data_IF_235036499891
#
_entry.id   IF_235036499891
#
_cell.length_a   1.000
_cell.length_b   1.000
_cell.length_c   1.000
_cell.angle_alpha   90.00
_cell.angle_beta   90.00
_cell.angle_gamma   90.00
#
_symmetry.space_group_name_H-M   'P 1'
#
loop_
_entity.id
_entity.type
_entity.pdbx_description
1 polymer ?
#
# COMPACT_ATOMS: atom_id res chain seq x y z
N UNK A 1 -15.26 -40.44 55.61
CA UNK A 1 -15.78 -39.95 54.18
C UNK A 1 -15.37 -38.68 54.05
N UNK A 2 -14.27 -37.52 54.57
CA UNK A 2 -13.57 -36.40 54.40
C UNK A 2 -12.43 -36.36 53.47
N UNK A 3 -11.95 -37.35 53.24
CA UNK A 3 -10.68 -37.43 52.42
C UNK A 3 -10.73 -36.88 50.86
N UNK A 4 -11.92 -37.35 50.30
CA UNK A 4 -12.08 -37.65 48.67
C UNK A 4 -12.16 -35.63 48.26
N UNK A 5 -13.33 -35.14 49.25
CA UNK A 5 -13.81 -33.91 49.05
C UNK A 5 -12.87 -32.89 49.05
N UNK A 6 -11.93 -33.27 49.52
CA UNK A 6 -10.56 -32.32 49.79
C UNK A 6 -9.78 -32.31 48.24
N UNK A 7 -9.69 -33.00 48.07
CA UNK A 7 -9.01 -33.47 46.58
C UNK A 7 -9.27 -32.95 44.93
N UNK A 8 -10.78 -32.97 45.41
CA UNK A 8 -11.38 -31.82 44.33
C UNK A 8 -11.46 -30.60 44.28
N UNK A 9 -11.73 -29.83 45.73
CA UNK A 9 -11.35 -28.68 45.64
C UNK A 9 -9.61 -28.13 45.60
N UNK A 10 -8.53 -28.78 45.87
CA UNK A 10 -6.82 -28.72 45.64
C UNK A 10 -7.68 -28.67 44.01
N UNK A 11 -8.09 -29.64 42.92
CA UNK A 11 -7.74 -29.40 41.83
C UNK A 11 -8.50 -28.11 40.99
N UNK A 12 -9.61 -27.94 41.52
CA UNK A 12 -10.27 -26.40 41.74
C UNK A 12 -9.37 -25.33 41.55
N UNK A 13 -9.01 -25.34 42.63
CA UNK A 13 -7.80 -23.97 42.92
C UNK A 13 -6.79 -23.86 42.43
N UNK A 14 -6.00 -25.65 41.72
CA UNK A 14 -4.93 -25.75 41.01
C UNK A 14 -5.09 -25.17 39.61
N UNK A 15 -6.40 -25.48 38.95
CA UNK A 15 -7.27 -25.39 37.77
C UNK A 15 -7.58 -23.48 37.66
N UNK A 16 -7.33 -22.73 38.63
CA UNK A 16 -7.95 -21.68 38.44
C UNK A 16 -6.40 -20.27 38.79
N UNK A 17 -5.63 -21.06 39.17
CA UNK A 17 -4.26 -20.92 39.71
C UNK A 17 -3.49 -20.68 38.09
N UNK A 18 -3.90 -21.76 37.18
CA UNK A 18 -3.32 -22.24 36.32
C UNK A 18 -3.65 -21.11 35.19
N UNK A 19 -5.10 -21.21 34.94
CA UNK A 19 -5.71 -19.83 34.44
C UNK A 19 -5.65 -18.62 34.34
N UNK A 20 -5.33 -17.86 35.64
CA UNK A 20 -4.79 -16.60 36.09
C UNK A 20 -3.42 -16.64 35.65
N UNK A 21 -2.61 -18.22 35.81
CA UNK A 21 -1.08 -17.61 35.09
C UNK A 21 -1.07 -17.81 33.68
N UNK A 22 -1.95 -18.00 32.92
CA UNK A 22 -2.15 -17.93 31.49
C UNK A 22 -2.35 -16.06 31.01
N UNK A 23 -3.10 -15.54 32.05
CA UNK A 23 -2.90 -14.01 31.38
C UNK A 23 -2.30 -13.20 31.88
N UNK A 24 -1.08 -13.63 33.16
CA UNK A 24 0.18 -13.22 32.52
C UNK A 24 0.95 -13.78 31.69
N UNK A 25 0.46 -14.07 30.41
CA UNK A 25 1.50 -14.35 29.43
C UNK A 25 2.68 -13.67 29.53
N UNK A 26 4.23 -14.17 29.85
CA UNK A 26 5.41 -13.66 29.41
C UNK A 26 5.59 -12.47 28.44
N UNK A 27 4.71 -12.18 27.60
CA UNK A 27 4.35 -11.47 26.48
C UNK A 27 4.72 -9.59 26.92
N UNK A 28 4.31 -9.11 28.03
CA UNK A 28 3.73 -7.94 28.44
C UNK A 28 4.80 -7.29 29.16
N UNK A 29 6.18 -8.08 29.48
CA UNK A 29 7.46 -8.08 29.93
C UNK A 29 7.98 -7.58 29.06
N UNK A 30 7.89 -8.47 28.15
CA UNK A 30 8.66 -8.58 26.20
C UNK A 30 8.02 -7.80 25.84
N UNK A 31 7.03 -7.07 26.04
CA UNK A 31 6.47 -6.12 25.22
C UNK A 31 6.81 -4.84 25.31
N UNK A 32 7.37 -4.38 26.72
CA UNK A 32 7.76 -3.32 26.93
C UNK A 32 9.88 -3.12 26.50
N UNK A 33 10.35 -3.96 26.24
CA UNK A 33 11.75 -4.39 26.38
C UNK A 33 11.54 -4.33 24.26
N UNK A 34 10.48 -4.71 23.57
CA UNK A 34 10.13 -4.59 21.99
C UNK A 34 10.08 -3.53 22.03
N UNK A 35 9.25 -2.41 22.86
CA UNK A 35 8.95 -0.94 22.31
C UNK A 35 9.79 -0.41 22.82
N UNK A 36 11.16 -0.51 23.69
CA UNK A 36 12.27 -0.08 23.54
C UNK A 36 13.14 0.22 22.58
N UNK A 37 13.22 -1.07 21.70
CA UNK A 37 13.50 -1.58 20.85
C UNK A 37 13.06 -1.13 19.27
N UNK A 38 11.92 -0.98 19.30
CA UNK A 38 10.93 -0.21 18.05
C UNK A 38 11.80 0.93 17.83
N UNK A 39 12.43 1.85 18.46
CA UNK A 39 13.21 3.15 17.32
C UNK A 39 13.58 2.32 16.09
N UNK A 40 14.50 1.04 16.35
CA UNK A 40 15.21 -0.15 15.36
C UNK A 40 14.14 -0.24 14.19
N UNK A 41 13.13 -1.20 14.73
CA UNK A 41 12.48 -1.75 14.07
C UNK A 41 11.47 -0.95 13.27
N UNK A 42 11.06 0.17 13.93
CA UNK A 42 10.06 1.50 13.48
C UNK A 42 11.31 2.14 12.02
N UNK A 43 12.11 2.62 12.33
CA UNK A 43 12.83 2.51 11.04
C UNK A 43 13.24 2.10 9.87
N UNK A 44 13.26 0.35 10.54
CA UNK A 44 12.93 -0.45 8.85
C UNK A 44 11.60 -0.87 8.35
N UNK A 45 10.82 -0.39 9.10
CA UNK A 45 9.33 -0.44 8.70
C UNK A 45 8.59 1.09 8.54
N UNK A 46 9.44 1.86 8.59
CA UNK A 46 8.85 3.80 8.38
C UNK A 46 8.24 3.58 6.79
N UNK A 47 8.61 2.82 6.20
CA UNK A 47 7.96 2.94 4.67
C UNK A 47 6.25 1.86 5.19
N UNK A 48 6.25 0.93 5.72
CA UNK A 48 5.23 0.34 5.87
C UNK A 48 4.27 0.79 5.80
N UNK A 49 3.00 0.38 5.37
CA UNK A 49 1.73 1.35 5.78
C UNK A 49 1.24 0.48 6.91
N UNK A 50 0.71 1.97 7.53
CA UNK A 50 0.15 1.61 8.96
C UNK A 50 -0.68 0.94 9.29
N UNK A 51 -1.59 0.07 8.48
CA UNK A 51 -2.38 -0.87 8.20
C UNK A 51 -1.79 -2.47 7.78
N UNK A 52 -1.70 -3.02 8.70
CA UNK A 52 -1.20 -4.51 8.59
C UNK A 52 -1.91 -5.53 7.50
N UNK A 53 -2.85 -5.17 7.30
CA UNK A 53 -3.41 -6.04 5.99
C UNK A 53 -2.44 -5.03 4.86
N UNK A 54 -2.55 -4.15 4.90
CA UNK A 54 -1.88 -3.38 3.49
C UNK A 54 -0.45 -3.99 3.31
N UNK A 55 0.29 -3.70 4.70
CA UNK A 55 1.56 -4.19 4.72
C UNK A 55 2.17 -5.67 4.26
N UNK A 56 0.88 -6.63 4.30
CA UNK A 56 1.64 -7.48 4.01
C UNK A 56 1.52 -8.25 2.60
N UNK A 57 0.63 -7.29 1.71
CA UNK A 57 -0.15 -7.84 0.39
C UNK A 57 0.42 -7.29 -0.77
N UNK A 58 1.37 -5.95 -0.57
CA UNK A 58 1.99 -4.99 -1.12
C UNK A 58 3.67 -5.67 -0.88
N UNK A 59 4.14 -5.29 -1.65
CA UNK A 59 5.64 -5.05 -1.63
C UNK A 59 6.29 -3.41 -1.29
N UNK A 60 6.76 -3.04 -0.52
CA UNK A 60 7.64 -1.81 0.20
C UNK A 60 8.64 -1.38 -1.12
N UNK A 61 8.85 -1.99 -1.64
CA UNK A 61 9.99 -1.91 -2.43
C UNK A 61 9.16 -1.59 -4.21
N UNK A 62 9.36 -0.22 -4.49
CA UNK A 62 9.01 0.04 -5.82
C UNK A 62 10.00 -1.03 -6.79
N UNK A 63 9.00 -1.06 -8.12
CA UNK A 63 10.28 -2.06 -9.34
C UNK A 63 10.73 -1.29 -10.21
N UNK A 64 11.82 -0.91 -10.00
CA UNK A 64 12.98 0.49 -10.69
C UNK A 64 13.07 -0.57 -12.58
N UNK A 65 12.52 -1.43 -12.77
CA UNK A 65 12.00 -2.16 -14.14
C UNK A 65 10.30 -1.77 -14.83
N UNK A 66 9.62 -0.63 -13.93
CA UNK A 66 8.67 -0.54 -14.22
C UNK A 66 9.00 0.66 -15.15
N UNK A 67 8.30 0.90 -16.40
CA UNK A 67 8.67 1.62 -17.68
C UNK A 67 7.66 3.12 -16.80
N UNK A 68 8.64 3.94 -16.83
CA UNK A 68 7.84 5.38 -16.24
C UNK A 68 6.22 5.48 -17.16
N UNK A 69 5.57 5.52 -17.16
CA UNK A 69 4.39 5.84 -17.62
C UNK A 69 4.38 7.59 -17.96
N UNK A 70 4.53 8.17 -17.63
CA UNK A 70 4.94 9.64 -17.73
C UNK A 70 5.84 9.88 -19.08
N UNK A 71 6.99 9.60 -19.29
CA UNK A 71 7.79 9.51 -20.56
C UNK A 71 6.58 9.01 -21.70
N UNK A 72 6.18 7.94 -21.27
CA UNK A 72 5.33 7.88 -22.12
C UNK A 72 4.33 8.64 -22.45
N UNK A 73 3.61 8.76 -22.01
CA UNK A 73 2.61 9.79 -21.94
C UNK A 73 2.79 11.10 -22.91
N UNK A 74 4.11 12.00 -22.13
CA UNK A 74 5.10 13.03 -22.53
C UNK A 74 5.25 12.63 -23.78
N UNK A 75 5.89 12.17 -24.44
CA UNK A 75 6.52 11.91 -25.69
C UNK A 75 5.28 11.76 -26.70
N UNK A 76 4.58 11.10 -26.55
CA UNK A 76 3.23 11.33 -27.26
C UNK A 76 2.60 12.09 -27.36
N UNK A 77 2.16 12.77 -26.34
CA UNK A 77 1.36 14.16 -26.19
C UNK A 77 1.67 15.05 -26.88
N UNK A 78 3.27 15.37 -26.68
CA UNK A 78 4.07 16.17 -27.64
C UNK A 78 3.81 16.04 -28.62
N UNK A 79 3.98 14.84 -29.69
CA UNK A 79 3.76 14.26 -30.90
C UNK A 79 2.80 14.86 -31.41
N UNK A 80 1.72 14.55 -30.64
CA UNK A 80 0.26 14.87 -31.05
C UNK A 80 0.11 16.40 -31.41
N UNK A 81 0.54 17.02 -30.38
CA UNK A 81 0.68 18.55 -30.57
C UNK A 81 1.11 19.58 -31.25
N UNK A 82 2.33 19.11 -31.75
CA UNK A 82 3.17 19.29 -32.90
C UNK A 82 2.54 18.80 -34.34
N UNK A 83 1.53 17.58 -34.39
CA UNK A 83 1.06 17.35 -35.47
C UNK A 83 -0.36 18.45 -35.90
N UNK A 84 -0.52 18.51 -34.92
CA UNK A 84 -2.41 19.22 -34.58
C UNK A 84 -2.26 20.33 -35.07
N UNK A 85 -1.10 20.88 -34.28
CA UNK A 85 -0.80 22.50 -34.68
C UNK A 85 -0.67 22.32 -35.75
N UNK A 86 0.28 22.05 -36.59
CA UNK A 86 0.81 21.66 -38.09
C UNK A 86 0.09 22.06 -38.35
N UNK A 87 -1.42 20.93 -38.34
CA UNK A 87 -1.85 21.01 -39.68
C UNK A 87 -3.28 22.02 -39.67
N UNK A 88 -3.53 22.47 -38.06
CA UNK A 88 -4.77 23.58 -37.88
C UNK A 88 -3.78 24.75 -38.72
N UNK A 89 -2.78 24.91 -38.51
CA UNK A 89 -2.15 25.97 -39.26
C UNK A 89 -1.91 26.18 -40.56
N UNK A 90 -1.23 25.06 -41.05
CA UNK A 90 -1.52 24.76 -42.59
C UNK A 90 -3.26 25.16 -43.09
N UNK A 91 -4.20 24.85 -42.86
CA UNK A 91 -4.88 24.86 -43.49
C UNK A 91 -5.83 26.20 -42.93
N UNK A 92 -5.71 26.90 -42.34
CA UNK A 92 -6.05 28.34 -41.92
C UNK A 92 -5.45 29.26 -43.15
N UNK A 93 -3.69 29.19 -43.71
CA UNK A 93 -3.32 29.33 -45.06
C UNK A 93 -4.50 29.58 -46.15
N UNK A 94 -4.94 28.49 -46.69
CA UNK A 94 -6.06 28.42 -47.22
C UNK A 94 -7.51 29.03 -46.87
N UNK A 95 -7.74 28.66 -48.34
CA UNK A 95 -9.13 29.46 -48.80
C UNK A 95 -10.51 29.14 -47.87
N UNK A 96 -10.30 28.11 -47.47
CA UNK A 96 -11.48 26.64 -46.28
C UNK A 96 -10.60 27.04 -45.13
N UNK A 97 -11.08 27.40 -44.27
CA UNK A 97 -10.04 27.47 -42.92
C UNK A 97 -11.28 26.22 -42.50
N UNK A 98 -10.54 24.50 -41.68
CA UNK A 98 -10.70 23.44 -40.75
C UNK A 98 -10.33 23.93 -39.62
N UNK A 99 -10.99 23.58 -38.65
CA UNK A 99 -10.02 23.72 -37.38
C UNK A 99 -10.52 22.47 -36.96
N UNK A 100 -9.24 21.98 -36.29
CA UNK A 100 -9.02 20.12 -35.95
C UNK A 100 -9.31 20.53 -34.30
N UNK A 101 -10.47 19.63 -33.63
CA UNK A 101 -10.42 20.04 -32.09
C UNK A 101 -9.74 19.36 -31.35
N UNK A 102 -8.82 19.50 -30.51
CA UNK A 102 -8.44 19.04 -29.30
C UNK A 102 -9.13 17.67 -28.69
N UNK A 103 -10.48 17.36 -28.84
CA UNK A 103 -10.73 15.88 -28.48
C UNK A 103 -10.35 14.87 -29.57
N UNK A 104 -9.73 15.16 -31.09
CA UNK A 104 -8.85 14.56 -31.65
C UNK A 104 -8.00 13.47 -30.88
N UNK A 105 -7.10 14.29 -30.00
CA UNK A 105 -5.82 14.31 -29.79
C UNK A 105 -5.78 12.75 -28.61
N UNK A 106 -7.42 13.12 -27.67
CA UNK A 106 -7.72 12.38 -26.85
C UNK A 106 -8.55 11.12 -27.19
N UNK A 107 -8.45 10.95 -28.43
CA UNK A 107 -9.06 9.53 -29.22
C UNK A 107 -7.92 8.93 -30.32
N UNK A 108 -6.92 9.75 -30.05
CA UNK A 108 -5.78 8.75 -30.51
C UNK A 108 -4.99 8.44 -29.52
N UNK A 109 -5.21 8.95 -28.48
CA UNK A 109 -4.20 8.88 -27.26
C UNK A 109 -4.82 7.80 -26.29
N UNK A 110 -6.27 7.35 -26.26
CA UNK A 110 -6.54 6.22 -25.60
C UNK A 110 -6.36 4.78 -26.18
N UNK A 111 -5.95 4.15 -26.85
CA UNK A 111 -5.21 2.91 -27.31
C UNK A 111 -4.09 2.69 -26.90
N UNK A 112 -2.96 3.74 -26.59
CA UNK A 112 -1.71 3.67 -26.64
C UNK A 112 -0.97 3.75 -25.25
#
# INVERSE_FOLDING_TARGET
>A
MSSSKKRDVEMELFVIQNQNKSSESPVSKDYNVFKSFRPVVEYINAEQHSYEEIAGIVSNKDDLNMLCLTLRSWTIGILFAILISTVNQYFEYRTKTYSFSASLVLLLAYPI
#
